data_IF_761604567577
#
_entry.id   IF_761604567577
#
_cell.length_a   1.000
_cell.length_b   1.000
_cell.length_c   1.000
_cell.angle_alpha   90.00
_cell.angle_beta   90.00
_cell.angle_gamma   90.00
#
_symmetry.space_group_name_H-M   'P 1'
#
loop_
_entity.id
_entity.type
_entity.pdbx_description
1 polymer ?
#
# COMPACT_ATOMS: atom_id res chain seq x y z
N UNK A 1 8.63 -12.72 14.49
CA UNK A 1 9.33 -13.57 13.00
C UNK A 1 8.65 -13.28 12.07
N UNK A 2 9.31 -12.57 11.26
CA UNK A 2 8.74 -12.03 9.30
C UNK A 2 9.73 -13.10 8.86
N UNK A 3 8.83 -14.45 8.32
CA UNK A 3 9.56 -14.93 6.92
C UNK A 3 10.78 -14.12 6.11
N UNK A 4 11.70 -14.79 5.66
CA UNK A 4 12.83 -14.01 4.84
C UNK A 4 12.47 -14.41 3.74
N UNK A 5 12.47 -13.63 2.90
CA UNK A 5 11.97 -13.15 1.28
C UNK A 5 12.56 -14.25 0.47
N UNK A 6 11.66 -15.69 0.14
CA UNK A 6 12.46 -16.64 -0.75
C UNK A 6 12.11 -16.05 -2.42
N UNK A 7 12.49 -15.88 -3.15
CA UNK A 7 13.03 -15.63 -4.72
C UNK A 7 11.63 -16.18 -5.48
N UNK A 8 10.91 -15.51 -6.05
CA UNK A 8 10.01 -16.08 -6.74
C UNK A 8 9.79 -16.86 -7.55
N UNK A 9 9.45 -18.44 -7.35
CA UNK A 9 9.82 -19.58 -8.12
C UNK A 9 9.03 -18.75 -9.77
N UNK A 10 10.22 -19.63 -10.87
CA UNK A 10 9.73 -20.13 -11.84
C UNK A 10 8.58 -20.17 -12.96
N UNK A 11 7.77 -19.24 -13.58
CA UNK A 11 6.03 -19.84 -14.15
C UNK A 11 6.85 -20.65 -14.68
N UNK A 12 5.34 -21.75 -14.60
CA UNK A 12 5.03 -22.58 -15.61
C UNK A 12 3.71 -22.01 -16.71
N UNK A 13 4.48 -22.40 -17.32
CA UNK A 13 2.92 -22.36 -19.01
C UNK A 13 1.71 -22.96 -18.40
N UNK A 14 0.65 -22.74 -18.24
CA UNK A 14 -0.44 -23.33 -18.67
C UNK A 14 -1.25 -23.14 -19.66
N UNK A 15 -1.45 -24.09 -21.11
CA UNK A 15 -1.94 -24.47 -22.14
C UNK A 15 -3.65 -24.01 -21.75
N UNK A 16 -3.95 -23.43 -22.83
CA UNK A 16 -5.88 -22.95 -22.62
C UNK A 16 -6.44 -24.44 -23.01
N UNK A 17 -7.54 -25.06 -22.68
CA UNK A 17 -8.73 -25.65 -22.97
C UNK A 17 -9.69 -25.98 -22.06
N UNK A 18 -10.94 -25.13 -22.77
CA UNK A 18 -11.79 -25.37 -22.20
C UNK A 18 -13.17 -25.17 -23.38
N UNK A 19 -13.20 -26.42 -24.09
CA UNK A 19 -14.52 -26.63 -24.70
C UNK A 19 -15.50 -27.76 -23.64
N UNK A 20 -16.29 -27.67 -24.11
CA UNK A 20 -17.28 -28.21 -23.00
C UNK A 20 -17.89 -27.08 -21.78
N UNK A 21 -19.00 -26.67 -22.03
CA UNK A 21 -20.31 -26.95 -20.82
C UNK A 21 -21.29 -27.17 -21.00
N UNK A 22 -22.14 -27.60 -20.93
CA UNK A 22 -23.88 -28.20 -22.13
C UNK A 22 -24.76 -27.00 -21.15
N UNK A 23 -25.67 -26.78 -21.55
CA UNK A 23 -27.26 -25.68 -21.42
C UNK A 23 -27.72 -26.77 -20.29
N UNK A 24 -28.40 -26.62 -19.19
CA UNK A 24 -29.82 -26.61 -18.45
C UNK A 24 -30.36 -25.18 -17.32
N UNK A 25 -31.06 -24.90 -17.99
CA UNK A 25 -31.93 -23.98 -16.81
C UNK A 25 -32.25 -23.81 -15.99
N UNK A 26 -32.20 -23.18 -14.62
CA UNK A 26 -33.49 -23.23 -13.63
C UNK A 26 -32.22 -21.74 -12.59
N UNK A 27 -32.51 -21.06 -12.16
CA UNK A 27 -31.69 -20.07 -11.42
C UNK A 27 -30.99 -19.48 -12.45
N UNK A 28 -30.25 -18.25 -12.24
CA UNK A 28 -29.20 -17.58 -13.25
C UNK A 28 -28.16 -18.25 -12.05
N UNK A 29 -27.38 -19.01 -12.10
CA UNK A 29 -26.27 -19.09 -11.53
C UNK A 29 -25.08 -18.29 -11.25
N UNK A 30 -24.36 -17.47 -10.50
CA UNK A 30 -23.56 -17.05 -10.43
C UNK A 30 -22.45 -17.15 -11.64
N UNK A 31 -22.37 -18.41 -11.78
CA UNK A 31 -21.61 -18.77 -13.11
C UNK A 31 -21.95 -18.36 -14.48
N UNK A 32 -23.48 -17.98 -14.53
CA UNK A 32 -24.35 -17.90 -15.79
C UNK A 32 -24.00 -16.57 -15.76
N UNK A 33 -24.42 -15.88 -14.62
CA UNK A 33 -23.79 -13.98 -15.09
C UNK A 33 -22.28 -13.67 -15.23
N UNK A 34 -21.28 -14.63 -14.50
CA UNK A 34 -19.42 -14.49 -15.33
C UNK A 34 -19.72 -15.13 -16.45
N UNK A 35 -20.36 -16.19 -17.22
CA UNK A 35 -20.63 -16.69 -18.48
C UNK A 35 -21.53 -15.61 -19.38
N UNK A 36 -22.22 -14.77 -19.07
CA UNK A 36 -22.82 -13.76 -19.97
C UNK A 36 -21.97 -12.34 -19.62
N UNK A 37 -21.23 -12.41 -18.79
CA UNK A 37 -20.35 -11.52 -18.65
C UNK A 37 -19.04 -11.03 -19.71
N UNK A 38 -18.64 -12.92 -19.75
CA UNK A 38 -17.67 -13.21 -20.35
C UNK A 38 -18.05 -13.57 -21.85
N UNK A 39 -19.19 -13.32 -21.96
CA UNK A 39 -19.57 -14.06 -23.57
C UNK A 39 -20.31 -12.34 -24.27
N UNK A 40 -20.31 -11.37 -23.58
CA UNK A 40 -20.58 -10.50 -24.27
C UNK A 40 -19.42 -9.97 -24.52
N UNK A 41 -18.01 -10.28 -23.98
CA UNK A 41 -16.56 -9.77 -24.33
C UNK A 41 -15.97 -8.51 -23.32
N UNK A 42 -17.11 -8.18 -22.33
CA UNK A 42 -16.97 -6.91 -21.68
C UNK A 42 -16.11 -7.36 -20.09
N UNK A 43 -15.86 -8.51 -19.68
CA UNK A 43 -14.99 -8.74 -18.75
C UNK A 43 -13.70 -9.37 -18.78
N UNK A 44 -12.72 -8.86 -18.64
CA UNK A 44 -11.75 -9.36 -18.80
C UNK A 44 -11.41 -10.01 -17.14
N UNK A 45 -11.01 -11.52 -17.15
CA UNK A 45 -10.87 -12.88 -15.99
C UNK A 45 -9.48 -12.70 -15.93
N UNK A 46 -8.73 -11.87 -15.38
CA UNK A 46 -7.07 -12.26 -14.94
C UNK A 46 -6.64 -13.45 -14.08
N UNK A 47 -5.98 -14.32 -15.04
CA UNK A 47 -5.51 -15.64 -14.16
C UNK A 47 -5.06 -15.45 -12.75
N UNK A 48 -4.32 -14.61 -12.25
CA UNK A 48 -3.60 -14.74 -11.52
C UNK A 48 -3.92 -13.83 -9.85
N UNK A 49 -5.14 -13.20 -10.30
CA UNK A 49 -5.32 -11.89 -9.33
C UNK A 49 -6.37 -12.41 -8.16
N UNK A 50 -7.57 -13.48 -8.54
CA UNK A 50 -8.39 -13.49 -7.50
C UNK A 50 -9.64 -12.32 -7.81
N UNK A 51 -9.42 -11.27 -8.69
CA UNK A 51 -10.48 -10.49 -8.87
C UNK A 51 -10.64 -9.91 -10.65
N UNK A 52 -11.94 -9.37 -10.78
CA UNK A 52 -12.37 -9.15 -12.05
C UNK A 52 -12.91 -7.46 -12.39
N UNK A 53 -12.11 -7.29 -13.66
CA UNK A 53 -12.53 -6.05 -13.94
C UNK A 53 -14.15 -5.98 -14.82
N UNK A 54 -14.92 -5.38 -13.86
CA UNK A 54 -16.50 -4.70 -13.94
C UNK A 54 -16.36 -4.13 -15.85
N UNK A 55 -16.39 -4.46 -16.79
CA UNK A 55 -16.67 -3.84 -18.64
C UNK A 55 -14.44 -3.80 -18.49
N UNK A 56 -14.58 -3.74 -19.52
CA UNK A 56 -13.20 -3.63 -20.40
C UNK A 56 -13.00 -2.34 -19.71
N UNK A 57 -11.63 -1.43 -19.56
CA UNK A 57 -11.82 -0.20 -19.41
C UNK A 57 -11.98 1.08 -17.77
N UNK A 58 -12.98 0.05 -17.46
CA UNK A 58 -13.82 0.45 -16.00
C UNK A 58 -12.37 -0.35 -15.01
N UNK A 59 -11.72 0.92 -14.58
CA UNK A 59 -11.26 0.63 -13.09
C UNK A 59 -11.54 -0.03 -11.93
N UNK A 60 -12.93 -0.66 -12.25
CA UNK A 60 -13.59 -1.19 -11.14
C UNK A 60 -13.26 -2.43 -10.54
N UNK A 61 -12.54 -2.82 -9.68
CA UNK A 61 -12.69 -4.49 -9.31
C UNK A 61 -13.49 -4.84 -8.34
N UNK A 62 -13.95 -6.22 -8.96
CA UNK A 62 -15.08 -6.87 -7.63
C UNK A 62 -14.09 -8.63 -7.77
N UNK A 63 -14.40 -8.75 -6.53
CA UNK A 63 -13.44 -10.44 -6.04
C UNK A 63 -14.50 -11.31 -6.56
N UNK A 64 -13.58 -12.35 -7.04
CA UNK A 64 -13.71 -13.53 -7.84
C UNK A 64 -14.48 -14.51 -6.95
N UNK A 65 -14.47 -14.56 -5.62
CA UNK A 65 -14.88 -15.19 -4.58
C UNK A 65 -16.23 -14.58 -4.35
N UNK A 66 -17.05 -13.50 -4.75
CA UNK A 66 -18.30 -12.63 -4.15
C UNK A 66 -18.92 -13.82 -3.72
N UNK A 67 -19.31 -14.96 -3.70
CA UNK A 67 -19.69 -16.07 -2.96
C UNK A 67 -20.27 -15.76 -1.51
N UNK A 68 -19.90 -14.69 -0.76
CA UNK A 68 -19.94 -14.10 0.49
C UNK A 68 -20.59 -12.39 0.43
N UNK A 69 -21.29 -11.76 -0.67
CA UNK A 69 -21.29 -10.56 -0.95
C UNK A 69 -20.14 -9.88 -1.10
N UNK A 70 -19.94 -9.51 -2.12
CA UNK A 70 -19.38 -8.36 -2.30
C UNK A 70 -19.67 -6.74 -2.27
N UNK A 71 -18.46 -6.24 -0.35
CA UNK A 71 -19.06 -5.54 -0.05
C UNK A 71 -18.57 -4.40 -0.26
N UNK A 72 -19.48 -2.86 -1.11
CA UNK A 72 -19.35 -1.64 -0.84
C UNK A 72 -18.76 -1.28 0.26
N UNK A 73 -17.47 -0.40 0.11
CA UNK A 73 -16.71 -0.04 1.56
C UNK A 73 -17.91 0.52 2.18
N UNK A 74 -18.56 0.38 3.23
CA UNK A 74 -19.73 1.33 3.95
C UNK A 74 -19.15 3.22 4.27
N UNK A 75 -20.07 4.11 3.92
CA UNK A 75 -19.84 5.14 4.86
C UNK A 75 -18.54 5.16 6.17
N UNK A 76 -17.15 5.76 6.24
CA UNK A 76 -16.24 5.23 6.69
C UNK A 76 -15.01 4.73 6.09
N UNK A 77 -15.48 3.81 5.03
CA UNK A 77 -14.70 3.33 3.91
C UNK A 77 -13.50 2.42 5.01
N UNK A 78 -12.77 1.47 4.05
CA UNK A 78 -11.42 0.38 4.46
C UNK A 78 -10.34 1.57 4.01
N UNK A 79 -9.38 2.61 4.68
CA UNK A 79 -8.64 3.55 4.63
C UNK A 79 -7.50 2.56 3.78
N UNK A 80 -7.44 1.08 4.38
CA UNK A 80 -6.11 0.47 4.34
C UNK A 80 -6.02 -0.24 2.96
N UNK A 81 -5.02 -0.03 2.35
CA UNK A 81 -5.19 -0.73 0.60
C UNK A 81 -4.98 -2.69 0.70
N UNK A 82 -3.82 -2.79 1.51
CA UNK A 82 -3.98 -4.47 1.74
C UNK A 82 -5.22 -4.83 2.57
N UNK A 83 -5.59 -4.34 3.64
CA UNK A 83 -7.26 -4.84 4.01
C UNK A 83 -8.12 -4.76 2.81
N UNK A 84 -8.32 -3.72 1.87
CA UNK A 84 -9.23 -4.11 0.84
C UNK A 84 -8.89 -4.76 0.05
N UNK A 85 -7.37 -5.23 -0.35
CA UNK A 85 -6.79 -6.00 -1.15
C UNK A 85 -7.01 -7.25 -0.52
N UNK A 86 -7.25 -7.51 0.60
CA UNK A 86 -7.24 -8.67 1.23
C UNK A 86 -8.99 -9.19 1.68
N UNK A 87 -10.01 -8.61 1.70
CA UNK A 87 -10.47 -8.51 2.44
C UNK A 87 -12.38 -8.80 1.38
N UNK A 88 -12.15 -8.76 0.24
CA UNK A 88 -12.88 -9.26 -1.20
C UNK A 88 -14.13 -7.70 -0.95
N UNK A 89 -13.62 -6.48 -0.79
CA UNK A 89 -14.23 -5.38 -1.31
C UNK A 89 -14.23 -4.86 -2.72
N UNK A 90 -15.33 -4.60 -3.36
CA UNK A 90 -14.80 -3.63 -4.14
C UNK A 90 -14.79 -2.26 -4.70
N UNK A 91 -13.71 -2.21 -4.89
CA UNK A 91 -13.06 -0.52 -5.33
C UNK A 91 -12.23 -0.41 -6.91
N UNK A 92 -12.43 0.87 -7.07
CA UNK A 92 -11.88 1.66 -8.04
C UNK A 92 -10.40 1.64 -7.90
N UNK A 93 -9.61 1.08 -9.03
CA UNK A 93 -8.48 0.77 -9.16
C UNK A 93 -7.71 2.36 -9.53
N UNK A 94 -6.89 2.61 -8.61
CA UNK A 94 -6.09 4.39 -9.23
C UNK A 94 -4.67 3.93 -8.91
N UNK A 95 -4.04 2.49 -9.22
CA UNK A 95 -2.94 2.68 -9.40
C UNK A 95 -2.62 2.58 -10.64
N UNK A 96 -3.08 3.01 -11.93
CA UNK A 96 -2.51 3.32 -12.76
C UNK A 96 -1.85 5.16 -12.74
N UNK A 97 -2.54 6.03 -11.87
CA UNK A 97 -1.56 7.15 -11.19
C UNK A 97 -0.39 6.90 -11.21
N UNK A 98 0.17 6.05 -10.20
CA UNK A 98 1.48 5.67 -9.81
C UNK A 98 2.46 5.91 -10.74
N UNK A 99 2.35 5.58 -11.73
CA UNK A 99 3.48 5.83 -13.13
C UNK A 99 3.41 7.28 -13.66
N UNK A 100 2.10 8.06 -13.38
CA UNK A 100 1.99 9.24 -13.25
C UNK A 100 2.49 10.32 -12.74
N UNK A 101 2.43 9.53 -11.26
CA UNK A 101 3.20 10.34 -10.40
C UNK A 101 4.69 10.32 -10.47
N UNK A 102 5.44 9.31 -10.97
CA UNK A 102 6.50 8.89 -11.19
C UNK A 102 7.48 9.74 -12.31
N UNK A 103 6.31 9.45 -13.17
CA UNK A 103 7.11 10.52 -14.74
C UNK A 103 6.83 11.53 -14.87
N UNK A 104 6.01 12.46 -14.16
CA UNK A 104 6.20 13.53 -14.02
C UNK A 104 7.64 14.55 -13.22
N UNK A 105 7.96 15.70 -13.80
CA UNK A 105 8.76 16.75 -13.02
C UNK A 105 8.36 17.86 -12.04
N UNK A 106 7.21 17.40 -12.16
CA UNK A 106 6.58 18.61 -11.25
C UNK A 106 7.08 18.35 -10.09
N UNK A 107 7.71 19.85 -9.38
CA UNK A 107 8.22 19.91 -7.94
C UNK A 107 7.22 19.54 -6.74
N UNK A 108 5.95 20.12 -6.90
CA UNK A 108 4.50 19.77 -6.15
C UNK A 108 3.17 19.21 -7.18
N UNK A 109 3.08 18.55 -5.98
CA UNK A 109 1.79 17.54 -6.56
C UNK A 109 0.37 17.35 -5.40
N UNK A 110 0.19 18.51 -6.39
CA UNK A 110 -1.47 18.80 -5.22
C UNK A 110 -2.79 17.88 -5.14
N UNK A 111 -2.93 17.16 -4.55
CA UNK A 111 -3.91 16.33 -4.52
C UNK A 111 -5.55 16.86 -3.77
N UNK A 112 -5.80 17.93 -4.58
CA UNK A 112 -7.13 19.08 -4.28
C UNK A 112 -7.97 18.21 -4.05
N UNK A 113 -8.95 17.82 -3.19
CA UNK A 113 -10.65 17.26 -3.08
C UNK A 113 -10.93 17.28 -2.03
N UNK A 114 -13.06 16.69 -2.24
CA UNK A 114 -13.64 16.61 -1.53
C UNK A 114 -13.67 15.57 -0.34
N UNK A 115 -13.99 15.72 0.88
CA UNK A 115 -14.24 14.99 1.94
C UNK A 115 -14.40 13.38 1.25
N UNK A 116 -14.22 12.35 1.57
CA UNK A 116 -14.76 11.25 1.35
C UNK A 116 -13.93 10.28 0.47
N UNK A 117 -13.30 10.69 -0.81
CA UNK A 117 -12.54 10.89 -1.90
C UNK A 117 -11.43 9.47 -2.05
N UNK A 118 -11.34 8.90 -0.48
CA UNK A 118 -10.51 7.85 -0.67
C UNK A 118 -8.91 8.08 -0.84
N UNK A 119 -8.52 9.54 -0.35
CA UNK A 119 -7.18 10.21 -0.09
C UNK A 119 -6.27 9.22 0.57
N UNK A 120 -6.85 8.69 2.07
CA UNK A 120 -6.33 7.83 3.14
C UNK A 120 -5.81 6.74 2.23
N UNK A 121 -6.86 5.99 1.71
CA UNK A 121 -6.88 4.77 0.97
C UNK A 121 -5.69 5.18 -0.16
N UNK A 122 -5.74 5.90 -1.36
CA UNK A 122 -4.48 6.21 -1.99
C UNK A 122 -2.68 6.44 -1.40
N UNK A 123 -2.82 7.34 -0.39
CA UNK A 123 -1.90 7.25 0.39
C UNK A 123 -1.36 5.80 1.07
N UNK A 124 -2.25 5.08 1.64
CA UNK A 124 -1.62 3.50 1.69
C UNK A 124 -1.22 2.73 0.97
N UNK A 125 -1.85 2.75 -0.40
CA UNK A 125 -1.41 2.42 -1.47
C UNK A 125 -0.43 2.84 -1.83
N UNK A 126 -0.07 3.70 -2.05
CA UNK A 126 1.40 4.73 -2.51
C UNK A 126 2.54 4.50 -1.27
N UNK A 127 1.80 4.33 -0.27
CA UNK A 127 3.06 3.10 0.82
C UNK A 127 3.36 1.79 0.61
N UNK A 128 1.99 1.03 0.14
CA UNK A 128 2.39 -0.69 -0.37
C UNK A 128 3.10 -0.24 -1.61
N UNK A 129 3.34 0.49 -2.09
CA UNK A 129 3.63 0.39 -3.45
C UNK A 129 5.31 0.83 -3.42
N UNK A 130 5.80 1.65 -2.82
CA UNK A 130 6.94 2.57 -2.65
C UNK A 130 8.22 1.58 -1.46
N UNK A 131 6.96 1.22 -0.36
CA UNK A 131 7.78 1.00 0.39
C UNK A 131 8.87 -0.79 0.46
N UNK A 132 9.90 -0.51 0.87
CA UNK A 132 10.94 -1.84 0.95
C UNK A 132 10.51 -2.95 1.85
N UNK A 133 10.06 -2.74 2.76
CA UNK A 133 9.22 -2.88 3.82
C UNK A 133 8.02 -3.96 3.04
N UNK A 134 7.04 -3.54 2.12
CA UNK A 134 6.30 -3.94 1.59
C UNK A 134 6.35 -4.70 0.21
N UNK A 135 8.24 -4.36 -0.09
CA UNK A 135 8.16 -5.33 -1.62
C UNK A 135 8.17 -6.82 -1.98
N UNK A 136 8.27 -7.35 -0.87
CA UNK A 136 7.70 -8.93 -0.54
C UNK A 136 6.21 -9.06 -1.06
N UNK A 137 5.20 -8.28 -0.76
CA UNK A 137 3.72 -8.31 -0.76
C UNK A 137 3.38 -7.36 -2.43
N UNK A 138 4.21 -7.38 -2.99
CA UNK A 138 3.81 -6.65 -4.04
C UNK A 138 3.27 -7.53 -5.07
N UNK A 139 3.42 -8.81 -5.70
CA UNK A 139 3.21 -9.87 -6.39
C UNK A 139 0.96 -9.99 -6.10
N UNK A 140 0.86 -9.93 -4.39
CA UNK A 140 -0.38 -9.93 -4.17
C UNK A 140 -1.39 -8.82 -3.86
N UNK A 141 -0.51 -7.54 -3.58
CA UNK A 141 -1.33 -6.59 -3.39
C UNK A 141 -1.40 -5.75 -5.02
N UNK A 142 -0.75 -6.09 -5.44
CA UNK A 142 -1.03 -5.24 -7.03
C UNK A 142 -1.00 -6.12 -8.37
N UNK A 143 -0.83 -7.70 -8.39
CA UNK A 143 -1.46 -7.99 -9.67
C UNK A 143 -2.33 -8.04 -10.06
N UNK A 144 -2.57 -8.01 -11.66
CA UNK A 144 -3.38 -7.61 -12.38
C UNK A 144 -4.49 -6.05 -12.08
N UNK A 145 -3.66 -5.28 -10.84
CA UNK A 145 -4.05 -4.05 -11.03
C UNK A 145 -3.34 -3.09 -12.85
N UNK A 146 -3.88 -1.89 -12.61
CA UNK A 146 -3.38 -0.85 -14.04
C UNK A 146 -1.95 -1.05 -13.76
N UNK A 147 -1.21 -0.84 -12.70
CA UNK A 147 0.26 -0.59 -12.55
C UNK A 147 1.09 -1.71 -12.96
N UNK A 148 0.44 -2.90 -12.71
CA UNK A 148 1.05 -4.25 -13.13
C UNK A 148 1.51 -4.49 -14.20
N UNK A 149 0.98 -3.80 -15.37
CA UNK A 149 1.37 -3.94 -16.90
C UNK A 149 2.60 -2.93 -16.57
N UNK A 150 2.68 -1.56 -16.06
CA UNK A 150 3.97 -0.95 -16.12
C UNK A 150 5.28 -0.80 -15.52
N UNK A 151 4.77 -1.82 -14.19
CA UNK A 151 5.79 -2.80 -13.83
C UNK A 151 6.53 -4.09 -14.50
N UNK A 152 5.92 -5.32 -14.68
CA UNK A 152 6.52 -6.13 -15.99
C UNK A 152 6.85 -5.55 -16.89
N UNK A 153 6.00 -4.86 -17.89
CA UNK A 153 6.93 -4.58 -19.11
C UNK A 153 7.48 -2.58 -19.01
N UNK A 154 7.50 -1.78 -17.77
CA UNK A 154 7.83 -0.66 -17.87
C UNK A 154 9.06 -0.44 -16.73
N UNK A 155 10.01 0.81 -17.00
CA UNK A 155 10.80 0.71 -15.73
C UNK A 155 10.43 1.18 -14.64
N UNK A 156 8.89 0.95 -14.07
CA UNK A 156 8.45 1.15 -12.96
C UNK A 156 9.03 0.23 -11.88
N UNK A 157 9.34 0.45 -10.91
CA UNK A 157 9.65 -0.64 -10.01
C UNK A 157 9.30 -0.40 -8.70
N UNK A 158 8.68 -1.24 -7.82
CA UNK A 158 8.06 -1.28 -6.41
C UNK A 158 9.28 -1.08 -5.54
N UNK A 159 8.72 -0.85 -4.38
CA UNK A 159 9.44 -1.33 -2.91
C UNK A 159 11.15 -0.73 -3.10
N UNK A 160 10.73 1.04 -3.36
CA UNK A 160 12.37 1.69 -3.56
C UNK A 160 12.68 2.76 -2.43
N UNK A 161 11.86 2.74 -1.36
CA UNK A 161 12.23 3.44 -0.38
C UNK A 161 11.77 3.33 0.99
N UNK A 162 12.97 3.48 1.77
CA UNK A 162 12.98 3.39 3.00
C UNK A 162 11.98 4.41 4.15
N UNK A 163 10.73 3.99 4.51
CA UNK A 163 9.33 4.33 4.43
C UNK A 163 9.33 4.86 6.36
N UNK A 164 9.99 6.21 6.79
CA UNK A 164 9.43 6.76 7.90
C UNK A 164 8.45 6.92 8.55
N UNK A 165 7.11 6.72 9.43
CA UNK A 165 5.91 6.46 8.75
C UNK A 165 5.48 7.68 10.28
N UNK A 166 4.73 8.38 10.10
CA UNK A 166 4.18 9.70 10.79
C UNK A 166 2.69 9.18 11.31
N UNK A 167 1.98 8.61 12.14
CA UNK A 167 0.78 8.81 12.59
C UNK A 167 0.47 9.85 14.10
N UNK A 168 0.15 10.81 13.27
CA UNK A 168 0.18 12.05 14.23
C UNK A 168 -1.30 11.99 15.28
N UNK A 169 -2.21 10.93 15.00
CA UNK A 169 -3.24 10.82 15.64
C UNK A 169 -2.83 10.28 17.05
N UNK A 170 -1.72 10.26 17.26
CA UNK A 170 -1.22 9.14 18.69
C UNK A 170 -0.52 10.33 19.44
N UNK A 171 -0.49 11.21 18.91
CA UNK A 171 0.04 12.34 19.95
C UNK A 171 -1.01 13.01 20.82
N UNK A 172 -1.24 12.79 22.09
CA UNK A 172 -1.96 13.11 23.32
C UNK A 172 -2.20 14.69 22.98
N UNK A 173 -3.51 15.24 23.26
CA UNK A 173 -4.02 16.28 23.78
C UNK A 173 -3.02 17.00 24.91
N UNK A 174 -2.23 17.73 24.89
CA UNK A 174 -1.74 18.53 25.60
C UNK A 174 -2.28 19.98 26.02
N UNK A 175 -2.38 20.42 27.29
CA UNK A 175 -2.87 21.53 28.15
C UNK A 175 -1.97 22.94 27.26
N UNK A 176 -0.92 22.55 27.65
CA UNK A 176 -0.02 23.44 27.61
C UNK A 176 1.23 23.22 26.28
N UNK A 177 2.08 23.98 25.64
CA UNK A 177 2.84 24.16 24.78
C UNK A 177 4.04 23.25 24.94
N UNK A 178 4.51 23.68 26.25
CA UNK A 178 5.88 22.93 26.88
C UNK A 178 5.19 21.35 26.55
N UNK A 179 4.40 20.79 27.35
CA UNK A 179 4.13 19.39 27.51
C UNK A 179 3.88 18.79 26.18
N UNK A 180 3.18 19.70 25.10
CA UNK A 180 2.91 19.36 23.45
C UNK A 180 3.98 19.14 22.72
N UNK A 181 5.33 19.52 23.36
CA UNK A 181 6.25 20.14 22.60
C UNK A 181 7.26 18.47 23.26
N UNK A 182 7.20 18.50 24.33
CA UNK A 182 7.39 17.13 25.16
C UNK A 182 7.00 15.81 24.50
N UNK A 183 6.00 15.79 24.39
CA UNK A 183 4.69 15.06 23.89
C UNK A 183 4.97 14.83 22.47
N UNK A 184 5.33 15.30 21.73
CA UNK A 184 5.53 15.14 20.24
C UNK A 184 7.11 14.90 19.78
N UNK A 185 7.84 15.33 20.97
CA UNK A 185 9.60 14.92 20.44
C UNK A 185 9.88 13.41 21.00
N UNK A 186 8.52 13.57 21.96
CA UNK A 186 9.08 11.55 22.57
C UNK A 186 8.60 10.69 21.14
N UNK A 187 7.09 11.27 20.64
CA UNK A 187 6.63 10.41 19.23
C UNK A 187 7.51 10.85 18.57
N UNK A 188 8.53 11.62 18.35
CA UNK A 188 9.00 11.29 17.06
C UNK A 188 10.57 10.80 17.01
N UNK A 189 11.03 10.40 18.60
CA UNK A 189 11.98 9.54 19.08
C UNK A 189 11.80 8.37 18.67
N UNK A 190 10.29 7.66 19.29
CA UNK A 190 9.98 6.89 18.89
C UNK A 190 9.87 5.99 17.60
N UNK A 191 9.12 7.51 16.49
CA UNK A 191 9.29 6.94 15.34
C UNK A 191 10.92 6.74 14.75
N UNK A 192 11.25 7.52 15.26
CA UNK A 192 12.99 7.43 14.66
C UNK A 192 13.23 6.08 14.75
N UNK A 193 13.12 5.49 16.07
CA UNK A 193 13.29 4.04 16.53
C UNK A 193 13.01 3.09 16.19
N UNK A 194 11.59 2.68 15.82
CA UNK A 194 10.87 2.10 15.17
C UNK A 194 11.57 2.03 14.05
N UNK A 195 11.85 2.79 12.92
CA UNK A 195 12.60 2.92 11.58
C UNK A 195 13.88 1.80 12.01
N UNK A 196 14.34 2.54 13.22
CA UNK A 196 15.78 2.30 12.35
C UNK A 196 15.80 0.68 13.27
N UNK A 197 15.05 -0.08 14.21
CA UNK A 197 14.82 -1.66 14.59
C UNK A 197 14.40 -2.05 13.29
N UNK A 198 13.36 -1.78 12.59
CA UNK A 198 12.91 -2.22 11.73
C UNK A 198 13.55 -2.18 10.35
N UNK A 199 14.64 -1.76 9.74
CA UNK A 199 15.61 -1.45 8.94
C UNK A 199 16.87 -2.77 9.36
N UNK A 200 17.49 -2.29 10.66
CA UNK A 200 18.11 -3.40 11.13
C UNK A 200 17.70 -4.69 11.12
N UNK A 201 16.52 -5.42 11.40
CA UNK A 201 16.02 -6.04 11.23
C UNK A 201 16.00 -6.96 10.22
N UNK A 202 16.03 -6.21 9.13
CA UNK A 202 15.78 -6.28 7.69
C UNK A 202 17.46 -6.96 7.35
N UNK A 203 18.44 -6.33 7.89
CA UNK A 203 19.69 -6.61 7.52
C UNK A 203 20.34 -5.38 7.28
N UNK A 204 19.71 -3.76 7.42
CA UNK A 204 20.92 -2.84 7.25
C UNK A 204 21.15 -2.04 8.32
N UNK A 205 22.70 -2.65 8.50
CA UNK A 205 23.32 -2.03 9.12
C UNK A 205 23.67 -0.68 9.58
N UNK A 206 22.70 -0.07 10.12
CA UNK A 206 22.81 1.21 10.15
C UNK A 206 23.91 2.34 11.05
N UNK A 207 24.54 1.41 11.97
CA UNK A 207 25.72 1.94 12.41
C UNK A 207 24.87 3.11 13.43
N UNK A 208 23.64 2.95 13.64
CA UNK A 208 23.04 4.18 14.18
C UNK A 208 23.40 4.05 16.08
N UNK A 209 23.77 5.09 16.63
CA UNK A 209 24.42 5.03 17.99
C UNK A 209 23.00 4.69 19.10
N UNK A 210 21.55 5.33 18.52
CA UNK A 210 20.30 5.40 19.29
C UNK A 210 19.68 6.90 19.55
N UNK A 211 18.73 7.26 19.86
CA UNK A 211 18.37 8.05 20.50
C UNK A 211 19.38 8.82 21.61
N UNK A 212 19.64 10.23 20.98
CA UNK A 212 20.62 10.97 21.63
C UNK A 212 19.59 11.73 23.34
N UNK A 213 19.68 11.40 24.42
CA UNK A 213 18.77 12.38 25.39
C UNK A 213 18.83 13.66 25.44
N UNK A 214 19.94 13.63 25.40
CA UNK A 214 20.57 15.23 25.17
C UNK A 214 20.58 16.52 23.98
N UNK A 215 19.71 15.93 22.64
CA UNK A 215 19.72 16.40 21.64
C UNK A 215 18.02 16.38 21.02
N UNK A 216 17.87 17.54 20.42
CA UNK A 216 16.56 17.33 19.84
C UNK A 216 15.48 16.36 19.05
N UNK A 217 14.70 15.88 19.00
CA UNK A 217 13.97 14.83 18.08
C UNK A 217 14.42 14.93 16.52
N UNK A 218 14.07 16.46 16.40
CA UNK A 218 15.09 16.69 14.88
C UNK A 218 16.23 16.11 14.91
N UNK A 219 17.07 16.22 15.59
CA UNK A 219 18.42 15.81 15.42
C UNK A 219 18.41 14.29 15.44
N UNK A 220 18.02 14.02 16.22
CA UNK A 220 17.53 12.42 16.45
C UNK A 220 17.22 11.83 15.21
N UNK A 221 16.48 12.60 14.62
CA UNK A 221 15.58 12.42 13.12
C UNK A 221 16.89 12.37 11.76
N UNK A 222 17.40 13.24 12.06
CA UNK A 222 18.50 13.79 10.57
C UNK A 222 19.56 12.80 10.93
N UNK A 223 20.45 12.31 12.31
CA UNK A 223 21.44 11.16 12.35
C UNK A 223 20.65 9.98 11.59
N UNK A 224 19.55 9.55 11.81
CA UNK A 224 19.07 8.28 11.48
C UNK A 224 19.02 8.64 10.29
N UNK A 225 18.93 9.44 9.24
CA UNK A 225 18.52 9.88 7.55
C UNK A 225 19.44 9.67 7.25
N UNK A 226 20.85 10.26 8.14
CA UNK A 226 21.90 10.76 7.75
C UNK A 226 22.81 8.95 7.50
N UNK A 227 22.18 8.37 8.66
CA UNK A 227 23.11 6.45 8.70
C UNK A 227 22.44 5.83 7.82
N UNK A 228 21.06 6.06 7.14
CA UNK A 228 20.71 5.03 6.30
C UNK A 228 21.22 5.33 4.84
N UNK A 229 21.23 6.90 4.71
CA UNK A 229 22.62 7.65 3.24
C UNK A 229 22.92 7.12 3.49
N UNK A 230 24.45 6.95 4.24
CA UNK A 230 25.74 6.18 4.45
C UNK A 230 25.59 5.30 4.14
N UNK A 231 24.81 4.27 4.61
CA UNK A 231 25.03 2.73 4.41
C UNK A 231 24.32 2.58 2.77
N UNK A 232 23.10 3.31 2.41
CA UNK A 232 22.95 2.97 0.92
C UNK A 232 23.78 3.46 -0.17
N UNK A 233 24.52 4.61 0.19
CA UNK A 233 25.69 4.76 -0.78
C UNK A 233 26.26 4.09 -1.16
N UNK A 234 27.26 2.83 -0.84
CA UNK A 234 28.39 2.03 -0.90
C UNK A 234 27.57 0.72 -1.94
N UNK A 235 26.26 0.46 -0.70
CA UNK A 235 25.58 -0.16 -2.15
C UNK A 235 25.06 0.12 -3.16
N UNK A 236 24.60 1.06 -3.37
CA UNK A 236 24.20 1.66 -4.89
C UNK A 236 25.10 2.47 -5.87
N UNK A 237 26.25 3.03 -5.27
CA UNK A 237 27.55 3.44 -5.97
C UNK A 237 28.10 3.05 -6.89
N UNK A 238 29.20 3.55 -7.39
CA UNK A 238 30.20 2.93 -8.11
C UNK A 238 30.35 1.65 -8.39
N UNK A 239 30.60 0.81 -7.62
CA UNK A 239 30.83 -0.21 -7.28
C UNK A 239 29.21 -1.55 -6.77
N UNK A 240 28.49 -0.93 -7.28
CA UNK A 240 27.31 -1.69 -7.54
C UNK A 240 26.93 -2.69 -6.62
N UNK A 241 26.76 -3.09 -5.52
CA UNK A 241 26.31 -4.52 -4.40
C UNK A 241 24.85 -4.97 -5.30
N UNK A 242 25.17 -5.86 -6.05
CA UNK A 242 24.00 -6.40 -6.85
C UNK A 242 22.91 -8.05 -5.88
N UNK A 243 23.82 -8.09 -4.89
CA UNK A 243 22.92 -9.43 -4.29
C UNK A 243 22.60 -8.65 -2.74
N UNK A 244 23.04 -7.35 -2.43
CA UNK A 244 22.74 -6.74 -1.40
C UNK A 244 21.01 -6.64 -1.18
N UNK A 245 20.21 -7.03 -0.15
CA UNK A 245 18.83 -6.77 -0.12
C UNK A 245 18.72 -5.53 -0.64
N UNK A 246 19.01 -4.60 -0.29
CA UNK A 246 18.69 -2.75 -0.55
C UNK A 246 19.15 -2.75 -1.65
N UNK A 247 19.51 -3.28 -2.78
CA UNK A 247 20.39 -3.23 -3.75
C UNK A 247 18.97 -1.97 -4.65
N UNK A 248 19.16 -1.09 -5.26
CA UNK A 248 18.35 -0.28 -6.01
C UNK A 248 17.20 0.43 -4.73
N UNK A 249 17.48 0.65 -3.88
CA UNK A 249 16.82 1.45 -2.65
C UNK A 249 17.08 2.67 -2.47
N UNK A 250 16.48 3.77 -2.63
CA UNK A 250 16.73 5.23 -3.59
C UNK A 250 16.78 6.11 -2.49
N UNK A 251 16.58 5.84 -0.73
CA UNK A 251 16.89 6.34 0.23
C UNK A 251 15.19 6.56 1.43
N UNK A 252 15.44 7.76 2.01
CA UNK A 252 14.71 7.29 3.09
C UNK A 252 13.46 8.49 2.52
N UNK A 253 12.14 8.16 2.67
CA UNK A 253 10.97 8.83 2.12
C UNK A 253 9.58 8.85 4.03
N UNK A 254 9.47 9.85 3.85
CA UNK A 254 8.85 10.45 4.75
C UNK A 254 7.50 10.31 4.39
N UNK A 255 6.40 9.38 5.05
CA UNK A 255 5.07 9.43 4.60
C UNK A 255 4.19 9.59 6.42
N UNK A 256 3.19 10.99 6.24
CA UNK A 256 1.82 10.83 7.02
C UNK A 256 1.03 9.37 6.79
N UNK A 257 0.84 8.81 7.91
CA UNK A 257 -0.43 7.73 8.33
C UNK A 257 -1.45 8.42 8.08
N UNK A 258 -2.71 7.61 7.51
CA UNK A 258 -4.04 8.46 8.02
C UNK A 258 -4.36 7.38 9.43
N UNK A 259 -5.03 8.76 9.96
CA UNK A 259 -5.07 8.52 11.37
C UNK A 259 -6.09 6.83 11.50
N UNK A 260 -5.59 6.14 12.66
CA UNK A 260 -6.25 4.78 12.51
C UNK A 260 -7.81 5.27 12.96
N UNK A 261 -8.40 4.41 11.96
CA UNK A 261 -10.28 4.25 11.25
C UNK A 261 -10.71 3.93 13.02
N UNK A 262 -10.78 5.27 14.14
CA UNK A 262 -11.66 4.96 15.05
C UNK A 262 -13.21 4.85 14.06
N UNK A 263 -14.00 4.19 14.46
CA UNK A 263 -15.42 4.06 13.76
C UNK A 263 -15.53 5.65 13.98
N UNK A 264 -16.28 6.23 13.26
CA UNK A 264 -16.89 7.13 13.54
C UNK A 264 -18.41 6.65 14.40
N UNK A 265 -17.92 7.35 15.87
CA UNK A 265 -18.69 7.55 16.82
C UNK A 265 -20.18 7.90 16.22
N UNK A 266 -21.17 6.46 16.11
CA UNK A 266 -22.55 7.50 15.53
C UNK A 266 -22.78 8.25 16.46
N UNK A 267 -22.99 9.16 16.30
CA UNK A 267 -23.76 10.20 17.20
C UNK A 267 -24.90 9.45 17.42
N UNK A 268 -25.62 8.82 18.04
CA UNK A 268 -26.84 8.33 18.46
C UNK A 268 -27.48 9.80 18.37
N UNK A 269 -28.20 10.12 17.41
CA UNK A 269 -29.39 11.31 17.69
C UNK A 269 -30.48 11.08 18.81
N UNK A 270 -29.99 12.04 20.00
CA UNK A 270 -31.19 11.78 20.74
C UNK A 270 -32.31 12.84 20.11
N UNK A 271 -33.69 11.90 20.27
CA UNK A 271 -34.89 12.69 19.87
C UNK A 271 -35.14 12.73 18.51
N UNK A 272 -35.73 11.82 18.05
CA UNK A 272 -37.43 12.11 17.87
C UNK A 272 -38.22 10.78 18.00
N UNK A 273 -39.03 11.49 18.68
CA UNK A 273 -40.41 10.75 19.21
C UNK A 273 -41.50 9.94 17.76
N UNK A 274 -42.24 9.12 17.82
CA UNK A 274 -42.93 8.66 16.65
C UNK A 274 -44.20 9.64 16.43
#
# INVERSE_FOLDING_TARGET
MMTPCTAPARRVRLVSNLSKLSARRRGVSKNALLAAAAAKGDTLLHPAAGWVEYRHGSHLRIPRDASKGSRFPARGGVSDFAALREGAYCFVDKTGYIPLLSGKKERVKLLCRPRGFGKSLTLSMLRYFHGFEHRCRYERLFSGLDVDAHVVNGPLKPGRFLLMSFAFDQIPAARDLDEAATAFDAYVDKVVEDFALRYQEMGLELGWPGIRRDGDAAGNMRRVIEAASSCLQPINGANRQKNHPFYKTKGVSVVPLPPASQPLLTVQNPSRPL
#
